data_IF_482379915130
#
_entry.id   IF_482379915130
#
_cell.length_a   1.000
_cell.length_b   1.000
_cell.length_c   1.000
_cell.angle_alpha   90.00
_cell.angle_beta   90.00
_cell.angle_gamma   90.00
#
_symmetry.space_group_name_H-M   'P 1'
#
loop_
_entity.id
_entity.type
_entity.pdbx_description
1 polymer ?
#
# COMPACT_ATOMS: atom_id res chain seq x y z
N UNK A 1 0.13 -0.10 2.81
CA UNK A 1 -0.38 0.30 1.38
C UNK A 1 1.36 0.06 0.68
N UNK A 2 1.20 -0.95 -0.04
CA UNK A 2 1.98 -1.22 -1.52
C UNK A 2 2.47 -0.80 -3.11
N UNK A 3 3.11 -0.25 -3.57
CA UNK A 3 2.90 0.39 -4.83
C UNK A 3 4.09 0.18 -5.57
N UNK A 4 5.41 -0.95 -4.66
CA UNK A 4 6.45 -1.17 -5.25
C UNK A 4 7.77 -0.22 -5.62
N UNK A 5 7.33 1.07 -5.00
CA UNK A 5 8.74 1.94 -4.37
C UNK A 5 9.50 1.75 -3.29
N UNK A 6 10.31 2.08 -3.29
CA UNK A 6 11.55 1.85 -2.29
C UNK A 6 10.84 2.69 -0.77
N UNK A 7 9.89 3.56 -0.68
CA UNK A 7 9.08 4.24 0.77
C UNK A 7 8.10 2.71 0.94
N UNK A 8 7.79 2.24 0.45
CA UNK A 8 6.25 1.12 0.27
C UNK A 8 7.40 -0.23 0.72
N UNK A 9 8.41 -0.50 0.29
CA UNK A 9 9.35 -1.75 0.83
C UNK A 9 9.75 -1.62 2.30
N UNK A 10 10.47 -0.02 2.55
CA UNK A 10 10.81 -0.08 3.91
C UNK A 10 9.71 0.11 4.80
N UNK A 11 8.13 0.71 4.29
CA UNK A 11 7.04 0.53 5.26
C UNK A 11 6.64 -0.96 5.42
N UNK A 12 6.82 -1.75 4.65
CA UNK A 12 6.54 -3.02 4.57
C UNK A 12 7.57 -3.84 5.91
N UNK A 13 8.87 -3.23 5.63
CA UNK A 13 10.20 -4.16 6.40
C UNK A 13 9.45 -3.53 8.52
N UNK A 14 9.20 -2.22 8.09
CA UNK A 14 9.02 -1.53 9.77
C UNK A 14 7.51 -2.06 9.83
N UNK A 15 6.55 -2.58 9.01
CA UNK A 15 5.24 -3.14 9.36
C UNK A 15 5.74 -5.29 9.91
N UNK A 16 6.20 -5.61 8.99
CA UNK A 16 6.85 -6.48 9.70
C UNK A 16 7.88 -6.53 11.27
N UNK A 17 8.47 -5.56 11.66
CA UNK A 17 8.88 -5.21 12.71
C UNK A 17 7.91 -5.29 13.79
N UNK A 18 7.32 -4.40 13.86
CA UNK A 18 5.38 -4.49 14.52
C UNK A 18 4.89 -5.34 15.01
N UNK A 19 4.55 -6.12 13.79
CA UNK A 19 3.68 -7.46 14.17
C UNK A 19 4.62 -8.21 14.84
N UNK A 20 6.14 -8.51 14.43
CA UNK A 20 6.31 -9.87 14.51
C UNK A 20 6.25 -10.40 16.03
N UNK A 21 5.93 -9.53 16.97
CA UNK A 21 5.54 -10.30 18.53
C UNK A 21 4.15 -9.96 19.11
N UNK A 22 3.81 -9.27 18.08
CA UNK A 22 2.10 -9.26 18.54
C UNK A 22 1.23 -9.79 17.90
N UNK A 23 1.59 -11.26 17.45
CA UNK A 23 0.81 -12.04 16.30
C UNK A 23 -0.36 -11.32 15.56
N UNK A 24 -0.65 -10.24 15.24
CA UNK A 24 -1.09 -9.37 14.04
C UNK A 24 -0.82 -9.52 12.93
N UNK A 25 -1.81 -9.74 12.20
CA UNK A 25 -1.82 -9.80 10.53
C UNK A 25 -1.36 -8.47 9.95
N UNK A 26 -0.51 -8.72 8.48
CA UNK A 26 -0.19 -7.63 7.76
C UNK A 26 -1.26 -7.68 6.64
N UNK A 27 -2.06 -6.96 6.03
CA UNK A 27 -2.81 -7.01 5.01
C UNK A 27 -1.99 -5.75 4.16
N UNK A 28 -1.60 -6.85 2.79
CA UNK A 28 -0.61 -6.00 2.05
C UNK A 28 -1.81 -5.43 0.50
N UNK A 29 -2.17 -3.83 0.38
CA UNK A 29 -3.36 -3.77 -0.30
C UNK A 29 -2.23 -2.90 -1.40
N UNK A 30 -2.90 -3.11 -2.86
CA UNK A 30 -1.91 -2.55 -4.16
C UNK A 30 -3.29 -2.07 -4.41
N UNK A 31 -3.56 -0.81 -4.93
CA UNK A 31 -4.64 -0.08 -5.57
C UNK A 31 -4.14 0.21 -7.17
N UNK A 32 -4.72 -0.52 -8.03
CA UNK A 32 -4.94 0.02 -9.70
C UNK A 32 -5.36 1.45 -9.64
N UNK A 33 -4.48 2.19 -10.44
CA UNK A 33 -5.59 3.79 -10.35
C UNK A 33 -6.48 3.15 -11.40
N UNK A 34 -7.56 3.68 -11.46
CA UNK A 34 -8.57 4.53 -12.86
C UNK A 34 -8.08 5.80 -13.22
N UNK A 35 -7.32 5.29 -14.53
CA UNK A 35 -6.29 6.07 -15.17
C UNK A 35 -7.39 6.87 -16.65
N UNK A 36 -6.91 8.15 -17.03
CA UNK A 36 -7.53 8.21 -18.45
C UNK A 36 -6.58 7.16 -19.63
N UNK A 37 -5.63 7.28 -19.34
CA UNK A 37 -4.26 6.51 -19.42
C UNK A 37 -4.75 4.72 -19.92
N UNK A 38 -5.83 4.32 -18.88
CA UNK A 38 -6.62 2.91 -19.16
C UNK A 38 -7.25 3.12 -20.22
N UNK A 39 -8.06 4.04 -20.15
CA UNK A 39 -8.99 4.10 -21.53
C UNK A 39 -8.44 4.08 -22.85
N UNK A 40 -7.39 4.66 -22.58
CA UNK A 40 -6.56 4.73 -23.90
C UNK A 40 -5.78 3.78 -24.39
N UNK A 41 -5.28 3.00 -23.49
CA UNK A 41 -3.93 2.36 -23.80
C UNK A 41 -4.64 0.44 -23.22
N UNK A 42 -5.75 0.78 -22.55
CA UNK A 42 -6.28 -0.92 -22.37
C UNK A 42 -5.38 -1.41 -22.02
N UNK A 43 -5.26 -3.05 -22.26
CA UNK A 43 -4.72 -3.90 -21.79
C UNK A 43 -3.21 -4.02 -21.50
N UNK A 44 -2.67 -3.25 -22.19
CA UNK A 44 -1.41 -2.34 -21.92
C UNK A 44 -1.14 -2.04 -20.62
N UNK A 45 -1.62 -1.03 -20.33
CA UNK A 45 -1.59 -0.31 -19.09
C UNK A 45 -1.76 -1.25 -17.82
N UNK A 46 -3.25 -1.90 -17.76
CA UNK A 46 -3.41 -2.65 -17.01
C UNK A 46 -2.46 -4.19 -16.83
N UNK A 47 -1.83 -4.75 -18.02
CA UNK A 47 -0.84 -5.65 -17.35
C UNK A 47 0.68 -5.09 -16.95
N UNK A 48 0.96 -3.89 -17.15
CA UNK A 48 2.03 -3.19 -16.30
C UNK A 48 1.72 -3.09 -15.05
N UNK A 49 0.46 -2.73 -14.44
CA UNK A 49 0.14 -2.79 -13.04
C UNK A 49 -0.06 -3.75 -12.31
N UNK A 50 -0.18 -4.84 -12.97
CA UNK A 50 -0.08 -6.25 -12.27
C UNK A 50 1.12 -7.06 -12.60
N UNK A 51 2.25 -6.27 -13.37
CA UNK A 51 3.21 -7.00 -12.84
C UNK A 51 3.87 -6.01 -11.69
N UNK A 52 3.39 -4.72 -11.50
CA UNK A 52 3.69 -4.36 -10.45
C UNK A 52 3.48 -4.79 -9.12
N UNK A 53 2.15 -4.74 -9.41
CA UNK A 53 1.46 -5.95 -7.97
C UNK A 53 2.18 -7.24 -7.41
N UNK A 54 2.29 -8.03 -8.44
CA UNK A 54 3.04 -9.34 -8.23
C UNK A 54 4.52 -9.53 -8.24
N UNK A 55 4.76 -8.29 -8.06
CA UNK A 55 6.54 -7.82 -7.93
C UNK A 55 6.57 -7.70 -6.11
N UNK A 56 5.27 -6.56 -5.93
CA UNK A 56 5.20 -6.28 -4.52
C UNK A 56 5.00 -7.55 -3.28
N UNK A 57 3.41 -8.03 -4.24
CA UNK A 57 3.28 -9.39 -3.17
C UNK A 57 4.21 -10.45 -3.43
N UNK A 58 5.21 -10.09 -3.61
CA UNK A 58 6.07 -11.76 -4.49
C UNK A 58 7.06 -11.23 -2.47
N UNK A 59 7.75 -9.88 -3.20
CA UNK A 59 8.28 -9.11 -2.11
C UNK A 59 7.98 -9.05 -0.26
N UNK A 60 6.45 -9.15 -0.57
CA UNK A 60 5.80 -9.17 0.48
C UNK A 60 5.70 -10.53 1.32
N UNK A 61 5.54 -11.57 0.53
CA UNK A 61 5.26 -12.90 0.94
C UNK A 61 6.48 -13.24 1.17
N UNK A 62 7.82 -13.30 0.86
CA UNK A 62 9.03 -13.68 0.61
C UNK A 62 9.32 -13.14 2.60
N UNK A 63 9.24 -11.94 2.54
CA UNK A 63 9.76 -11.01 3.42
C UNK A 63 8.81 -11.81 4.92
N UNK A 64 7.68 -11.92 4.79
CA UNK A 64 6.60 -12.25 5.39
C UNK A 64 6.68 -13.80 6.19
N UNK A 65 6.69 -14.82 5.08
CA UNK A 65 7.00 -15.98 5.37
C UNK A 65 8.68 -16.32 6.27
N UNK A 66 9.73 -15.06 6.10
CA UNK A 66 11.14 -15.24 6.38
C UNK A 66 10.80 -15.10 8.04
N UNK A 67 9.87 -14.19 8.11
CA UNK A 67 9.82 -13.44 9.37
C UNK A 67 9.02 -14.24 10.60
N UNK A 68 8.03 -15.48 9.99
CA UNK A 68 6.96 -16.20 10.56
C UNK A 68 5.84 -15.03 10.51
N UNK A 69 5.22 -13.75 9.86
CA UNK A 69 4.10 -12.86 9.94
C UNK A 69 2.98 -13.43 9.31
N UNK A 70 1.80 -13.63 9.84
CA UNK A 70 0.68 -13.46 9.20
C UNK A 70 0.25 -12.91 8.22
N UNK A 71 0.25 -12.70 6.84
CA UNK A 71 -0.13 -11.98 5.85
C UNK A 71 -1.19 -12.46 5.31
N UNK A 72 -2.07 -11.22 4.56
CA UNK A 72 -2.93 -11.32 2.98
C UNK A 72 -3.16 -10.31 1.82
N UNK A 73 -2.40 -10.68 0.93
CA UNK A 73 -3.07 -9.66 0.11
C UNK A 73 -3.90 -9.24 -1.02
N UNK A 74 -4.23 -8.15 -1.12
CA UNK A 74 -5.35 -7.61 -1.47
C UNK A 74 -5.24 -6.40 -2.79
N UNK A 75 -5.98 -6.51 -3.96
CA UNK A 75 -6.10 -5.57 -5.01
C UNK A 75 -7.28 -4.82 -5.51
N UNK A 76 -7.35 -3.59 -5.12
CA UNK A 76 -8.32 -3.29 -5.65
C UNK A 76 -8.23 -2.40 -6.14
N UNK A 77 -9.52 -1.71 -7.39
CA UNK A 77 -9.31 -0.83 -8.57
C UNK A 77 -10.29 0.49 -7.87
N UNK A 78 -9.27 1.69 -8.33
CA UNK A 78 -10.03 2.99 -8.10
C UNK A 78 -9.16 3.78 -7.63
N UNK A 79 -9.75 5.19 -7.10
CA UNK A 79 -8.68 6.39 -6.88
C UNK A 79 -8.27 5.85 -5.93
N UNK A 80 -6.55 5.82 -5.69
CA UNK A 80 -5.78 5.06 -4.71
C UNK A 80 -5.80 6.01 -3.10
N UNK A 81 -6.13 7.02 -3.33
CA UNK A 81 -5.90 7.93 -1.77
C UNK A 81 -7.55 7.57 -1.14
N UNK A 82 -8.57 7.28 -1.58
CA UNK A 82 -10.00 7.34 -1.26
C UNK A 82 -10.51 5.50 -1.49
N UNK A 83 -9.36 5.05 -1.97
CA UNK A 83 -9.74 3.37 -1.68
C UNK A 83 -9.07 3.00 -0.43
N UNK A 84 -7.64 3.42 -0.29
CA UNK A 84 -7.09 3.39 0.98
C UNK A 84 -7.73 3.81 2.41
N UNK A 85 -8.22 5.16 2.23
CA UNK A 85 -8.82 5.23 3.44
C UNK A 85 -10.26 5.06 3.66
N UNK A 86 -11.03 4.48 2.96
CA UNK A 86 -12.44 3.44 2.48
C UNK A 86 -12.03 2.58 3.58
N UNK A 87 -10.95 1.94 2.87
CA UNK A 87 -10.86 0.17 3.94
C UNK A 87 -10.21 0.78 4.76
N UNK A 88 -9.26 1.37 5.52
CA UNK A 88 -8.84 1.72 6.82
C UNK A 88 -9.80 2.58 7.45
N UNK A 89 -11.33 2.94 7.13
CA UNK A 89 -11.91 3.34 7.84
C UNK A 89 -13.29 2.71 8.34
N UNK A 90 -13.05 1.16 7.19
CA UNK A 90 -14.08 0.33 7.11
C UNK A 90 -14.36 -0.46 8.59
N UNK A 91 -15.09 -0.35 9.56
CA UNK A 91 -14.95 -1.36 10.69
C UNK A 91 -14.99 -2.95 10.50
N UNK A 92 -15.28 -3.48 9.35
CA UNK A 92 -15.72 -4.74 8.84
C UNK A 92 -13.76 -5.27 8.45
N UNK A 93 -12.88 -4.42 7.71
CA UNK A 93 -12.07 -4.18 7.89
C UNK A 93 -10.65 -4.59 8.98
N UNK A 94 -11.55 -4.15 10.24
CA UNK A 94 -10.43 -4.66 11.56
C UNK A 94 -8.79 -4.10 11.45
N UNK A 95 -9.08 -2.96 10.98
CA UNK A 95 -7.56 -2.53 10.39
C UNK A 95 -7.21 -1.19 11.40
N UNK A 96 -6.20 -1.76 12.42
CA UNK A 96 -5.40 -1.45 13.60
C UNK A 96 -4.38 0.01 13.35
N UNK A 97 -3.84 -0.15 12.05
CA UNK A 97 -2.96 0.77 11.24
C UNK A 97 -2.81 0.87 10.04
N UNK A 98 -2.63 2.04 9.44
CA UNK A 98 -2.15 1.98 8.05
C UNK A 98 -0.56 2.44 8.49
N UNK A 99 -0.14 1.81 7.22
CA UNK A 99 1.78 2.22 6.92
C UNK A 99 1.75 2.04 5.31
N UNK A 100 2.14 3.90 5.34
CA UNK A 100 2.14 4.08 4.11
C UNK A 100 3.48 4.80 3.87
N UNK A 101 4.34 4.30 2.73
CA UNK A 101 5.51 5.60 1.70
C UNK A 101 5.05 6.75 2.00
N UNK A 102 5.75 7.75 2.33
CA UNK A 102 5.76 8.80 2.66
C UNK A 102 5.95 9.63 0.71
N UNK A 103 6.41 8.75 -0.20
CA UNK A 103 5.93 9.28 -1.57
C UNK A 103 5.94 7.29 -2.11
N UNK A 104 5.52 7.81 -3.32
CA UNK A 104 5.07 6.85 -4.26
C UNK A 104 5.70 6.74 -5.33
N UNK A 105 5.33 6.09 -6.67
CA UNK A 105 6.09 5.80 -7.91
C UNK A 105 5.91 7.22 -8.65
N UNK A 106 5.11 8.42 -8.75
CA UNK A 106 4.45 9.50 -8.82
C UNK A 106 5.10 10.45 -8.48
N UNK A 107 6.17 10.26 -7.21
CA UNK A 107 6.27 11.72 -6.62
C UNK A 107 7.12 12.40 -6.76
N UNK A 108 6.69 13.87 -6.96
CA UNK A 108 7.65 15.04 -7.36
C UNK A 108 9.10 15.13 -6.53
N UNK A 109 10.23 15.05 -7.15
CA UNK A 109 11.68 15.15 -6.43
C UNK A 109 11.20 17.14 -5.58
N UNK A 110 11.54 16.59 -4.16
CA UNK A 110 11.10 17.49 -3.12
C UNK A 110 10.33 17.73 -1.97
N UNK A 111 9.09 17.05 -3.25
CA UNK A 111 8.16 17.63 -1.74
C UNK A 111 7.81 16.45 -0.68
N UNK A 112 8.04 16.78 0.73
CA UNK A 112 7.72 16.26 1.99
C UNK A 112 7.37 15.02 2.06
N UNK A 113 5.97 15.04 1.55
CA UNK A 113 4.96 14.04 1.53
C UNK A 113 4.38 14.27 -0.16
N UNK A 114 4.00 12.98 -0.50
CA UNK A 114 3.08 12.42 -1.25
C UNK A 114 1.80 12.89 -1.28
N UNK A 115 0.35 12.82 -2.27
CA UNK A 115 -0.61 13.50 -2.49
C UNK A 115 -1.44 12.17 -1.50
N UNK A 116 -0.89 11.21 -1.59
CA UNK A 116 -1.96 9.86 -1.19
C UNK A 116 -1.47 9.60 0.15
N UNK A 117 -0.11 9.76 0.71
CA UNK A 117 0.30 9.60 2.27
C UNK A 117 -0.59 10.87 2.63
N UNK A 118 -0.42 12.20 2.19
CA UNK A 118 -1.47 13.40 3.20
C UNK A 118 -2.14 13.33 3.18
N UNK A 119 -3.17 13.03 2.42
CA UNK A 119 -4.85 12.68 1.95
C UNK A 119 -5.15 11.67 3.32
N UNK A 120 -4.57 10.29 3.15
CA UNK A 120 -4.94 9.34 3.84
C UNK A 120 -4.21 9.08 5.59
N UNK A 121 -3.37 10.23 5.99
CA UNK A 121 -2.91 10.86 7.06
C UNK A 121 -4.02 11.99 8.00
N UNK A 122 -4.78 12.64 6.64
CA UNK A 122 -5.91 13.86 6.82
C UNK A 122 -7.36 13.17 7.18
N UNK A 123 -7.62 11.92 6.61
CA UNK A 123 -9.21 11.39 6.42
C UNK A 123 -9.34 10.20 7.08
N UNK A 124 -8.07 9.49 7.47
CA UNK A 124 -7.95 8.16 8.53
C UNK A 124 -8.41 8.52 9.81
N UNK A 125 -9.43 7.58 10.35
CA UNK A 125 -9.80 7.55 11.42
C UNK A 125 -8.58 6.57 12.32
N UNK A 126 -7.74 5.63 11.97
CA UNK A 126 -7.00 4.79 12.48
C UNK A 126 -5.61 5.53 12.26
N UNK A 127 -4.36 5.04 13.42
CA UNK A 127 -2.94 5.68 12.73
C UNK A 127 -2.62 5.58 12.05
N UNK A 128 -1.79 6.54 11.38
CA UNK A 128 -0.97 6.43 9.90
C UNK A 128 0.72 6.26 10.28
N UNK A 129 0.93 5.85 9.82
CA UNK A 129 2.45 5.72 10.03
C UNK A 129 3.26 6.25 8.70
N UNK A 130 4.25 6.89 8.69
CA UNK A 130 4.38 7.32 7.65
C UNK A 130 6.23 6.84 7.53
N UNK A 131 6.09 6.37 5.90
CA UNK A 131 7.73 5.78 6.37
C UNK A 131 8.76 6.58 4.86
N UNK A 132 9.89 6.74 4.95
CA UNK A 132 10.49 7.66 4.73
C UNK A 132 11.96 6.79 3.93
#
# INVERSE_FOLDING_TARGET
AVDGSEHSEKGLDIAISLVKETKKEILGLFVKPHSVESLRYGDAFSGHQDEIAKKSFQSLREKCEKNNVEFRTEIRTGDVKTTIEKMANDDQMNVDMVIIGSRGRGSVKGALLGSVSKYVLDKSKVPVLIVK
#
